data_IF_852007893528
#
_entry.id   IF_852007893528
#
_cell.length_a   1.000
_cell.length_b   1.000
_cell.length_c   1.000
_cell.angle_alpha   90.00
_cell.angle_beta   90.00
_cell.angle_gamma   90.00
#
_symmetry.space_group_name_H-M   'P 1'
#
loop_
_entity.id
_entity.type
_entity.pdbx_description
1 polymer ?
#
# COMPACT_ATOMS: atom_id res chain seq x y z
N UNK A 1 -18.68 14.52 15.15
CA UNK A 1 -17.85 14.41 15.34
C UNK A 1 -17.10 13.53 14.44
N UNK A 2 -16.05 12.99 13.89
CA UNK A 2 -15.63 12.70 13.95
C UNK A 2 -14.53 12.41 13.20
N UNK A 3 -14.03 11.47 13.55
CA UNK A 3 -13.33 11.78 13.78
C UNK A 3 -12.11 11.44 13.01
N UNK A 4 -11.60 11.18 12.36
CA UNK A 4 -10.62 11.29 11.32
C UNK A 4 -9.84 9.67 11.88
N UNK A 5 -8.44 9.25 11.40
CA UNK A 5 -8.14 7.80 11.97
C UNK A 5 -8.01 8.47 13.40
N UNK A 6 -8.36 6.84 13.82
CA UNK A 6 -7.84 6.70 15.18
C UNK A 6 -6.24 6.51 15.37
N UNK A 7 -5.35 7.08 16.51
CA UNK A 7 -4.27 6.65 17.02
C UNK A 7 -4.41 5.98 18.12
N UNK A 8 -3.68 4.70 17.91
CA UNK A 8 -3.61 3.62 19.36
C UNK A 8 -2.32 3.86 19.09
N UNK A 9 -2.04 4.03 20.68
CA UNK A 9 -0.82 4.04 21.16
C UNK A 9 0.03 4.99 20.22
N UNK A 10 -0.33 6.06 20.21
CA UNK A 10 0.97 6.80 19.29
C UNK A 10 1.02 6.67 17.50
N UNK A 11 0.46 5.55 17.19
CA UNK A 11 0.42 4.97 16.04
C UNK A 11 -0.59 5.58 15.02
N UNK A 12 -0.20 6.11 14.19
CA UNK A 12 -0.94 6.89 13.28
C UNK A 12 -1.25 5.72 11.62
N UNK A 13 -2.37 5.42 11.96
CA UNK A 13 -2.97 5.05 10.42
C UNK A 13 -3.24 5.42 9.03
N UNK A 14 -2.38 6.10 8.87
CA UNK A 14 -2.80 7.48 7.62
C UNK A 14 -2.66 6.57 5.70
N UNK A 15 -4.04 6.61 5.40
CA UNK A 15 -4.24 5.78 3.78
C UNK A 15 -3.60 7.38 3.32
N UNK A 16 -3.14 6.71 2.36
CA UNK A 16 -2.50 6.94 1.12
C UNK A 16 -2.90 6.81 -0.24
N UNK A 17 -2.89 7.24 -1.25
CA UNK A 17 -3.11 7.02 -2.29
C UNK A 17 -2.05 7.10 -3.53
N UNK A 18 -1.71 5.84 -4.60
CA UNK A 18 -0.87 6.31 -5.43
C UNK A 18 -1.47 5.49 -6.98
N UNK A 19 -0.27 5.39 -7.52
CA UNK A 19 -0.58 4.28 -8.89
C UNK A 19 0.47 3.47 -8.68
N UNK A 20 -0.40 2.33 -9.53
CA UNK A 20 0.26 1.33 -9.83
C UNK A 20 1.82 1.57 -10.60
N UNK A 21 3.14 1.28 -10.39
CA UNK A 21 3.86 1.35 -11.80
C UNK A 21 3.81 0.22 -12.68
N UNK A 22 4.27 -0.70 -11.68
CA UNK A 22 4.10 -2.01 -12.18
C UNK A 22 3.83 -3.43 -11.21
N UNK A 23 3.11 -4.58 -11.63
CA UNK A 23 3.10 -5.95 -10.92
C UNK A 23 3.53 -6.79 -10.94
N UNK A 24 4.24 -7.53 -11.07
CA UNK A 24 4.48 -9.16 -11.75
C UNK A 24 3.81 -10.12 -11.00
N UNK A 25 3.06 -10.52 -11.24
CA UNK A 25 2.11 -11.79 -10.84
C UNK A 25 2.84 -12.59 -10.34
N UNK A 26 4.21 -13.46 -11.39
CA UNK A 26 4.85 -14.19 -11.27
C UNK A 26 5.61 -14.10 -10.36
N UNK A 27 6.49 -13.19 -10.14
CA UNK A 27 7.80 -13.10 -8.89
C UNK A 27 6.49 -12.06 -7.44
N UNK A 28 5.48 -11.90 -7.74
CA UNK A 28 4.51 -11.91 -6.38
C UNK A 28 4.78 -10.41 -5.87
N UNK A 29 5.28 -9.59 -6.54
CA UNK A 29 5.04 -8.19 -6.08
C UNK A 29 5.44 -7.27 -7.08
N UNK A 30 5.16 -5.50 -6.83
CA UNK A 30 4.99 -4.61 -7.71
C UNK A 30 5.31 -3.85 -6.81
N UNK A 31 5.10 -2.52 -7.23
CA UNK A 31 5.43 -0.95 -7.08
C UNK A 31 4.50 -0.31 -7.11
N UNK A 32 3.80 1.02 -6.33
CA UNK A 32 3.14 1.90 -6.13
C UNK A 32 3.98 3.08 -6.29
N UNK A 33 3.12 4.04 -6.84
CA UNK A 33 4.24 5.51 -7.11
C UNK A 33 3.02 6.29 -6.05
N UNK A 34 3.69 6.41 -4.68
CA UNK A 34 2.46 7.51 -4.18
C UNK A 34 1.76 9.06 -5.11
N UNK A 35 0.67 9.27 -4.76
CA UNK A 35 0.63 9.96 -5.43
C UNK A 35 1.32 11.66 -4.83
N UNK A 36 1.56 11.81 -3.69
CA UNK A 36 2.06 12.61 -3.00
C UNK A 36 3.96 12.79 -3.53
N UNK A 37 3.93 11.85 -4.17
CA UNK A 37 5.34 12.13 -4.70
C UNK A 37 6.35 11.20 -3.35
N UNK A 38 7.32 11.33 -3.67
CA UNK A 38 8.42 10.61 -2.90
C UNK A 38 9.14 9.48 -3.95
N UNK A 39 9.14 7.95 -2.37
CA UNK A 39 9.73 6.79 -2.73
C UNK A 39 8.92 6.04 -3.39
N UNK A 40 8.76 4.71 -3.89
CA UNK A 40 8.16 3.89 -4.38
C UNK A 40 7.73 2.92 -3.30
N UNK A 41 6.76 2.47 -3.00
CA UNK A 41 6.25 1.80 -2.06
C UNK A 41 6.04 0.38 -2.82
N UNK A 42 6.77 -0.93 -2.12
CA UNK A 42 7.15 -1.64 -2.20
C UNK A 42 5.59 -2.39 -1.78
N UNK A 43 4.78 -3.48 -2.54
CA UNK A 43 3.57 -4.39 -2.40
C UNK A 43 3.76 -5.69 -2.90
N UNK A 44 3.47 -6.81 -2.37
CA UNK A 44 3.45 -7.72 -2.25
C UNK A 44 2.32 -8.80 -2.22
N UNK A 45 2.54 -10.10 -3.06
CA UNK A 45 1.14 -10.61 -3.34
C UNK A 45 0.07 -10.91 -2.27
N UNK A 46 1.08 -11.30 -0.83
CA UNK A 46 0.05 -11.34 0.26
C UNK A 46 -0.77 -10.30 0.61
N UNK A 47 -0.80 -8.90 0.86
CA UNK A 47 -1.05 -7.68 0.65
C UNK A 47 -2.63 -7.77 0.00
N UNK A 48 -1.96 -7.95 -1.81
CA UNK A 48 -3.35 -8.45 -2.30
C UNK A 48 -4.10 -9.25 -2.03
N UNK A 49 -3.59 -10.65 -1.52
CA UNK A 49 -4.76 -11.51 -1.01
C UNK A 49 -5.78 -10.83 0.12
N UNK A 50 -4.75 -10.59 1.08
CA UNK A 50 -5.71 -9.84 1.90
C UNK A 50 -6.65 -8.77 1.47
N UNK A 51 -6.67 -8.34 0.66
CA UNK A 51 -7.45 -7.28 0.10
C UNK A 51 -8.28 -7.69 -1.00
N UNK A 52 -8.41 -8.66 -1.06
CA UNK A 52 -9.49 -9.68 -2.35
C UNK A 52 -9.29 -9.54 -3.52
N UNK A 53 -7.81 -8.72 -3.91
CA UNK A 53 -7.68 -8.82 -5.18
C UNK A 53 -6.23 -9.87 -5.62
N UNK A 54 -6.57 -10.06 -7.27
CA UNK A 54 -5.95 -11.15 -7.74
C UNK A 54 -4.81 -10.86 -8.52
N UNK A 55 -4.17 -9.17 -8.55
CA UNK A 55 -3.39 -8.43 -9.87
C UNK A 55 -3.66 -7.14 -9.23
N UNK A 56 -2.57 -6.34 -10.10
CA UNK A 56 -2.55 -4.89 -10.42
C UNK A 56 -2.22 -4.69 -11.58
N UNK A 57 -3.42 -3.58 -12.05
CA UNK A 57 -2.97 -2.88 -13.60
C UNK A 57 -1.80 -1.74 -13.63
N UNK A 58 -0.77 -2.16 -14.83
CA UNK A 58 0.02 -0.45 -14.33
C UNK A 58 -1.05 0.19 -14.74
N UNK A 59 -0.59 1.51 -14.15
CA UNK A 59 -1.46 2.55 -13.36
C UNK A 59 -2.56 3.10 -13.43
N UNK A 60 -2.94 1.75 -12.17
CA UNK A 60 -4.33 1.45 -11.72
C UNK A 60 -4.41 2.69 -10.64
N UNK A 61 -5.07 3.43 -10.02
CA UNK A 61 -4.86 4.20 -8.76
C UNK A 61 -5.50 3.33 -7.60
N UNK A 62 -4.80 2.65 -6.45
CA UNK A 62 -5.02 2.48 -5.50
C UNK A 62 -5.08 3.01 -3.90
N UNK A 63 -5.67 2.38 -3.20
CA UNK A 63 -5.59 3.46 -1.81
C UNK A 63 -4.91 2.01 -0.61
N UNK A 64 -4.08 2.59 -0.17
CA UNK A 64 -3.25 1.59 0.34
C UNK A 64 -2.86 2.35 2.09
N UNK A 65 -2.52 1.48 2.95
CA UNK A 65 -1.46 1.60 4.02
C UNK A 65 -0.49 1.49 4.15
N UNK A 66 0.81 2.25 4.85
CA UNK A 66 1.81 2.11 4.94
C UNK A 66 2.27 1.48 5.86
N UNK A 67 2.93 0.14 5.60
CA UNK A 67 2.88 -0.47 6.84
C UNK A 67 4.80 -0.87 7.07
N UNK A 68 5.26 -0.61 8.30
CA UNK A 68 6.67 -0.32 8.05
C UNK A 68 7.66 -1.69 8.59
N UNK A 69 8.37 -2.41 8.24
CA UNK A 69 9.03 -3.98 9.12
C UNK A 69 10.12 -3.17 9.74
N UNK A 70 10.05 -3.32 11.43
CA UNK A 70 11.05 -2.99 12.49
C UNK A 70 12.19 -3.76 11.83
N UNK A 71 12.18 -4.63 11.23
CA UNK A 71 13.84 -5.48 10.93
C UNK A 71 14.56 -4.73 10.15
N UNK A 72 13.84 -4.57 8.81
CA UNK A 72 14.73 -4.36 7.93
C UNK A 72 14.16 -2.58 7.74
N UNK A 73 13.64 -2.22 8.36
CA UNK A 73 13.08 -0.70 8.25
C UNK A 73 12.75 -0.46 6.47
N UNK A 74 12.05 -1.21 6.11
CA UNK A 74 11.07 -1.31 4.70
C UNK A 74 9.69 -0.99 4.88
N UNK A 75 9.37 -0.16 4.09
CA UNK A 75 7.90 0.02 3.99
C UNK A 75 7.33 -0.62 2.73
N UNK A 76 6.28 -0.87 3.32
CA UNK A 76 5.50 -1.85 2.22
C UNK A 76 4.04 -1.46 2.33
N UNK A 77 3.13 -1.53 0.82
CA UNK A 77 1.39 -1.29 1.09
C UNK A 77 0.72 -1.96 1.88
N UNK A 78 0.38 -1.99 2.44
CA UNK A 78 -1.24 -3.10 3.28
C UNK A 78 -2.43 -2.37 2.79
N UNK A 79 -3.53 -3.46 3.43
CA UNK A 79 -4.61 -2.51 3.19
C UNK A 79 -5.18 -2.26 1.94
N UNK A 80 -4.98 -2.74 0.85
CA UNK A 80 -4.81 -2.03 -0.36
C UNK A 80 -6.47 -2.27 -0.61
N UNK A 81 -6.91 -0.83 -1.34
CA UNK A 81 -8.46 -0.70 -2.32
C UNK A 81 -8.03 -0.46 -3.46
N UNK A 82 -8.75 -0.96 -4.33
CA UNK A 82 -8.70 -0.10 -5.28
C UNK A 82 -9.81 1.31 -5.32
N UNK A 83 -9.04 2.13 -6.27
CA UNK A 83 -9.77 3.43 -6.13
C UNK A 83 -10.52 3.94 -7.17
#
# INVERSE_FOLDING_TARGET
MHLGPILMNGEELAMATGTVKWYNETKGYGFIQPDAGGKDVFVHASALERAGLRGLADGQKVSYEIESDRRTGKESASNLKTA
#
